data_IF_473979031281
#
_entry.id   IF_473979031281
#
_cell.length_a   1.000
_cell.length_b   1.000
_cell.length_c   1.000
_cell.angle_alpha   90.00
_cell.angle_beta   90.00
_cell.angle_gamma   90.00
#
_symmetry.space_group_name_H-M   'P 1'
#
loop_
_entity.id
_entity.type
_entity.pdbx_description
1 polymer ?
#
# COMPACT_ATOMS: atom_id res chain seq x y z
N UNK A 1 -6.87 -30.50 13.44
CA UNK A 1 -7.26 -29.07 12.61
C UNK A 1 -8.16 -28.28 13.97
N UNK A 2 -9.00 -29.20 14.54
CA UNK A 2 -9.84 -28.54 15.91
C UNK A 2 -8.75 -28.59 17.07
N UNK A 3 -7.21 -28.74 17.37
CA UNK A 3 -6.85 -28.11 18.38
C UNK A 3 -6.13 -27.00 17.76
N UNK A 4 -5.57 -26.70 16.60
CA UNK A 4 -4.92 -25.31 16.04
C UNK A 4 -5.75 -24.54 16.26
N UNK A 5 -7.28 -24.90 15.42
CA UNK A 5 -8.20 -23.24 15.85
C UNK A 5 -8.40 -22.98 17.26
N UNK A 6 -8.23 -24.11 18.52
CA UNK A 6 -8.46 -23.67 19.43
C UNK A 6 -7.16 -22.80 20.32
N UNK A 7 -5.88 -23.22 20.26
CA UNK A 7 -4.95 -22.71 20.09
C UNK A 7 -4.99 -21.07 19.13
N UNK A 8 -5.15 -21.27 18.19
CA UNK A 8 -5.56 -19.49 17.90
C UNK A 8 -6.63 -18.98 18.41
N UNK A 9 -7.21 -18.95 18.73
CA UNK A 9 -8.89 -18.53 19.35
C UNK A 9 -8.15 -18.00 20.95
N UNK A 10 -7.29 -18.68 22.31
CA UNK A 10 -6.79 -18.88 22.99
C UNK A 10 -5.29 -17.71 23.11
N UNK A 11 -4.90 -17.53 21.61
CA UNK A 11 -4.11 -16.77 21.79
C UNK A 11 -4.43 -15.08 20.99
N UNK A 12 -5.57 -15.13 20.52
CA UNK A 12 -6.33 -13.95 20.43
C UNK A 12 -6.63 -13.69 21.70
N UNK A 13 -7.27 -14.47 22.48
CA UNK A 13 -7.98 -13.77 23.77
C UNK A 13 -7.37 -13.02 25.09
N UNK A 14 -6.04 -13.93 24.46
CA UNK A 14 -4.87 -13.18 25.77
C UNK A 14 -4.30 -11.66 25.66
N UNK A 15 -4.56 -11.47 24.09
CA UNK A 15 -3.89 -10.08 23.50
C UNK A 15 -4.61 -9.51 23.83
N UNK A 16 -6.13 -9.59 24.13
CA UNK A 16 -7.54 -8.43 24.20
C UNK A 16 -6.96 -7.65 25.66
N UNK A 17 -6.89 -9.08 26.71
CA UNK A 17 -6.93 -8.50 27.90
C UNK A 17 -5.58 -7.34 28.65
N UNK A 18 -4.45 -7.34 28.00
CA UNK A 18 -3.74 -6.57 28.01
C UNK A 18 -3.56 -5.17 27.67
N UNK A 19 -5.45 -4.45 26.61
CA UNK A 19 -5.30 -3.24 26.55
C UNK A 19 -5.31 -2.13 26.95
N UNK A 20 -5.01 -1.99 28.51
CA UNK A 20 -5.91 -1.02 28.78
C UNK A 20 -5.06 0.01 29.44
N UNK A 21 -4.20 0.39 29.27
CA UNK A 21 -3.10 1.42 29.26
C UNK A 21 -2.19 2.02 29.02
N UNK A 22 -1.97 1.40 27.16
CA UNK A 22 -1.05 2.28 26.57
C UNK A 22 -2.10 1.54 24.85
N UNK A 23 -1.83 3.12 24.36
CA UNK A 23 -2.57 2.98 23.23
C UNK A 23 -1.58 2.29 21.93
N UNK A 24 -2.26 0.86 21.87
CA UNK A 24 -1.47 0.25 21.16
C UNK A 24 -2.36 -0.37 19.30
N UNK A 25 -2.83 1.30 19.14
CA UNK A 25 -3.60 1.31 18.21
C UNK A 25 -2.46 2.50 16.86
N UNK A 26 -3.08 2.26 15.66
CA UNK A 26 -2.48 2.91 15.19
C UNK A 26 -3.86 3.81 13.99
N UNK A 27 -3.27 4.95 13.31
CA UNK A 27 -3.88 5.07 12.34
C UNK A 27 -2.66 5.97 10.98
N UNK A 28 -3.66 5.43 9.83
CA UNK A 28 -2.57 5.63 8.48
C UNK A 28 -3.24 6.53 7.61
N UNK A 29 -2.59 7.69 7.23
CA UNK A 29 -3.06 8.28 5.68
C UNK A 29 -1.75 8.28 4.54
N UNK A 30 -1.82 7.44 3.47
CA UNK A 30 -1.23 7.80 2.69
C UNK A 30 -1.59 8.29 0.88
N UNK A 31 -0.84 9.29 0.58
CA UNK A 31 -0.77 9.76 -0.67
C UNK A 31 0.28 8.90 -1.44
N UNK A 32 0.13 8.71 -2.74
CA UNK A 32 1.18 7.98 -3.71
C UNK A 32 0.62 8.32 -5.43
N UNK A 33 1.34 8.33 -5.88
CA UNK A 33 1.43 8.58 -6.96
C UNK A 33 2.25 7.51 -8.01
N UNK A 34 1.47 6.71 -8.43
CA UNK A 34 1.54 5.93 -9.46
C UNK A 34 2.40 5.83 -11.16
N UNK A 35 3.23 5.35 -11.43
CA UNK A 35 4.25 5.60 -12.49
C UNK A 35 3.95 3.56 -13.03
N UNK A 36 3.85 4.88 -14.61
CA UNK A 36 3.81 3.75 -15.55
C UNK A 36 4.79 3.63 -16.47
N UNK A 37 5.68 2.28 -17.37
CA UNK A 37 6.54 2.74 -17.80
C UNK A 37 6.32 3.23 -19.41
N UNK A 38 7.36 4.39 -19.50
CA UNK A 38 6.74 5.09 -20.71
C UNK A 38 6.67 4.16 -22.53
N UNK A 39 5.65 3.97 -22.79
CA UNK A 39 5.59 2.81 -24.26
C UNK A 39 6.66 4.16 -25.23
N UNK A 40 7.09 5.46 -24.93
CA UNK A 40 7.57 6.32 -26.46
C UNK A 40 9.13 6.34 -25.84
N UNK A 41 9.40 5.72 -24.87
CA UNK A 41 10.71 5.68 -24.69
C UNK A 41 11.87 5.60 -25.32
N UNK A 42 11.76 4.78 -26.73
CA UNK A 42 12.46 4.64 -27.43
C UNK A 42 12.40 5.57 -29.11
N UNK A 43 10.86 6.28 -28.83
CA UNK A 43 11.00 7.67 -29.69
C UNK A 43 12.03 8.37 -29.78
N UNK A 44 12.34 9.23 -30.34
CA UNK A 44 13.13 10.86 -30.34
C UNK A 44 12.51 11.63 -30.73
N UNK A 45 11.62 12.41 -29.38
CA UNK A 45 10.91 13.34 -30.05
C UNK A 45 11.97 14.20 -30.69
N UNK A 46 10.56 14.40 -31.95
CA UNK A 46 11.17 15.26 -32.97
C UNK A 46 11.20 16.79 -33.24
N UNK A 47 10.58 17.49 -31.52
CA UNK A 47 10.86 18.73 -31.23
C UNK A 47 11.83 18.96 -30.16
N UNK A 48 12.62 17.98 -29.47
CA UNK A 48 13.56 18.50 -28.70
C UNK A 48 14.60 17.31 -28.94
N UNK A 49 14.85 16.64 -30.14
CA UNK A 49 15.67 15.51 -29.84
C UNK A 49 16.49 15.02 -28.64
N UNK A 50 15.34 14.91 -27.84
CA UNK A 50 15.58 13.81 -26.27
C UNK A 50 14.55 12.50 -26.68
N UNK A 51 15.63 11.51 -26.07
CA UNK A 51 14.75 10.23 -25.82
C UNK A 51 13.85 10.70 -25.10
N UNK A 52 12.54 9.48 -24.66
CA UNK A 52 11.36 9.81 -23.55
C UNK A 52 11.78 9.21 -22.32
N UNK A 53 11.36 9.39 -21.57
CA UNK A 53 11.92 9.29 -19.61
C UNK A 53 11.46 7.95 -19.74
N UNK A 54 11.66 6.96 -18.82
CA UNK A 54 11.49 5.55 -18.25
C UNK A 54 10.13 5.74 -17.90
N UNK A 55 9.36 6.65 -16.83
CA UNK A 55 8.51 6.54 -16.19
C UNK A 55 7.95 7.65 -16.11
N UNK A 56 6.54 7.65 -16.34
CA UNK A 56 5.75 8.77 -16.34
C UNK A 56 4.24 8.00 -15.20
N UNK A 57 4.38 9.85 -14.69
CA UNK A 57 2.86 9.49 -13.69
C UNK A 57 1.61 9.01 -14.16
N UNK A 58 0.70 8.05 -13.94
CA UNK A 58 -0.04 7.31 -14.40
C UNK A 58 -1.28 7.42 -13.45
N UNK A 59 -1.74 8.76 -12.49
CA UNK A 59 -2.37 8.18 -11.46
C UNK A 59 -2.18 8.89 -10.29
N UNK A 60 -2.95 8.88 -9.78
CA UNK A 60 -2.94 9.43 -8.06
C UNK A 60 -3.89 8.30 -7.35
N UNK A 61 -3.32 8.36 -5.75
CA UNK A 61 -3.96 7.08 -5.10
C UNK A 61 -3.83 7.64 -3.61
N UNK A 62 -4.98 7.18 -3.07
CA UNK A 62 -4.67 7.82 -1.97
C UNK A 62 -5.29 6.50 -0.62
N UNK A 63 -4.78 6.03 0.73
CA UNK A 63 -4.94 5.05 1.37
C UNK A 63 -5.47 5.71 2.77
N UNK A 64 -6.02 5.18 3.12
CA UNK A 64 -6.42 4.85 5.05
C UNK A 64 -6.15 3.56 5.56
N UNK A 65 -5.82 3.33 6.32
CA UNK A 65 -5.66 2.25 7.43
C UNK A 65 -6.14 2.74 8.92
N UNK A 66 -6.17 1.88 9.65
CA UNK A 66 -6.10 1.52 11.11
C UNK A 66 -5.90 0.23 11.38
N UNK A 67 -5.56 0.09 12.62
CA UNK A 67 -4.93 -1.17 13.12
C UNK A 67 -4.21 -1.09 14.66
N UNK A 68 -3.31 -2.19 15.25
CA UNK A 68 -3.25 -2.55 16.56
C UNK A 68 -1.21 -2.22 15.66
N UNK A 69 -0.68 -2.30 16.69
CA UNK A 69 0.64 -2.21 16.92
C UNK A 69 1.84 -2.60 17.88
N UNK A 70 2.82 -2.67 18.12
CA UNK A 70 3.64 -3.49 18.85
C UNK A 70 4.96 -2.36 18.92
N UNK A 71 5.04 -1.34 20.02
CA UNK A 71 6.25 -0.58 20.01
C UNK A 71 6.69 0.40 19.15
N UNK A 72 5.81 0.58 17.56
CA UNK A 72 5.52 0.96 16.33
C UNK A 72 6.66 0.36 15.56
N UNK A 73 7.09 -1.00 15.91
CA UNK A 73 7.90 -1.69 15.12
C UNK A 73 6.73 -2.47 14.51
N UNK A 74 6.06 -3.05 14.89
CA UNK A 74 5.14 -4.00 14.23
C UNK A 74 3.80 -3.79 14.22
N UNK A 75 2.99 -4.40 13.04
CA UNK A 75 1.59 -3.57 13.75
C UNK A 75 0.93 -4.52 12.04
N UNK A 76 -0.09 -4.58 12.49
CA UNK A 76 -1.37 -4.93 11.53
C UNK A 76 -2.59 -4.14 11.93
N UNK A 77 -3.22 -4.11 10.41
CA UNK A 77 -4.02 -3.44 10.28
C UNK A 77 -4.56 -3.43 9.40
N UNK A 78 -5.99 -2.83 9.14
CA UNK A 78 -7.28 -2.77 7.56
C UNK A 78 -6.85 -1.76 6.77
N UNK A 79 -6.82 -1.46 5.88
CA UNK A 79 -6.53 -0.62 5.15
C UNK A 79 -7.78 -0.41 3.51
N UNK A 80 -7.83 0.83 3.00
CA UNK A 80 -8.79 0.78 1.94
C UNK A 80 -8.31 2.32 1.50
N UNK A 81 -8.90 2.11 0.14
CA UNK A 81 -8.52 3.62 -0.36
C UNK A 81 -9.26 4.02 -2.03
N UNK A 82 -9.08 5.20 -2.77
CA UNK A 82 -8.93 5.16 -3.91
C UNK A 82 -7.63 5.00 -4.81
N UNK A 83 -7.80 4.96 -5.84
CA UNK A 83 -6.54 5.55 -6.46
C UNK A 83 -7.46 5.30 -8.58
N UNK A 84 -7.02 6.50 -8.69
CA UNK A 84 -7.09 6.80 -9.99
C UNK A 84 -5.99 6.53 -11.16
N UNK A 85 -6.08 5.84 -11.77
CA UNK A 85 -5.25 5.58 -13.27
C UNK A 85 -5.94 6.27 -14.43
N UNK A 86 -5.09 7.10 -15.05
CA UNK A 86 -5.07 7.71 -15.85
C UNK A 86 -5.02 7.08 -17.48
N UNK A 87 -4.02 6.42 -17.70
CA UNK A 87 -4.03 5.68 -18.78
C UNK A 87 -5.17 4.75 -19.11
N UNK A 88 -5.69 4.04 -17.94
CA UNK A 88 -6.74 3.01 -17.99
C UNK A 88 -8.22 3.68 -17.84
N UNK A 89 -8.41 4.91 -17.54
CA UNK A 89 -9.16 5.68 -16.68
C UNK A 89 -10.26 4.89 -16.02
N UNK A 90 -9.62 4.65 -15.07
CA UNK A 90 -10.32 3.41 -14.02
C UNK A 90 -10.28 4.34 -12.86
N UNK A 91 -10.66 3.77 -11.84
CA UNK A 91 -10.53 4.16 -10.65
C UNK A 91 -11.34 2.76 -9.70
N UNK A 92 -10.18 2.65 -8.79
CA UNK A 92 -9.99 1.54 -8.43
C UNK A 92 -9.71 1.61 -6.32
N UNK A 93 -10.79 0.76 -5.85
CA UNK A 93 -11.10 0.72 -4.37
C UNK A 93 -10.53 -0.25 -4.11
N UNK A 94 -9.20 -0.79 -3.44
CA UNK A 94 -8.81 -1.49 -3.09
C UNK A 94 -9.29 -1.43 -1.09
N UNK A 95 -9.52 -2.80 -0.51
CA UNK A 95 -9.61 -2.95 0.81
C UNK A 95 -8.75 -4.23 1.42
N UNK A 96 -7.64 -4.09 2.18
CA UNK A 96 -6.65 -5.08 2.26
C UNK A 96 -6.15 -4.85 3.83
N UNK A 97 -6.08 -6.26 4.40
CA UNK A 97 -5.07 -6.48 5.35
C UNK A 97 -3.50 -5.94 5.29
N UNK A 98 -3.14 -4.89 5.88
CA UNK A 98 -1.49 -4.40 6.15
C UNK A 98 -0.92 -4.97 7.22
N UNK A 99 0.49 -5.90 6.69
CA UNK A 99 1.33 -6.24 8.08
C UNK A 99 2.65 -4.76 7.97
N UNK A 100 2.97 -4.64 9.11
CA UNK A 100 4.07 -3.80 8.79
C UNK A 100 4.97 -3.39 9.46
N UNK A 101 6.14 -3.58 9.59
CA UNK A 101 7.47 -4.19 10.14
C UNK A 101 8.49 -2.80 9.92
N UNK A 102 8.57 -2.11 11.09
CA UNK A 102 9.43 -0.67 11.19
C UNK A 102 10.48 -0.64 11.84
N UNK A 103 11.46 -1.29 12.16
CA UNK A 103 12.82 -1.54 12.71
C UNK A 103 13.85 -0.13 12.84
N UNK A 104 13.99 0.26 14.07
CA UNK A 104 14.27 1.85 14.52
C UNK A 104 16.14 1.39 13.76
N UNK A 105 16.41 2.28 12.62
CA UNK A 105 18.43 2.52 12.22
C UNK A 105 18.55 3.26 12.62
N UNK A 106 18.60 4.39 12.94
CA UNK A 106 18.93 5.83 13.86
C UNK A 106 18.27 6.24 14.95
N UNK A 107 18.31 7.66 15.60
CA UNK A 107 17.60 7.85 16.84
C UNK A 107 16.33 8.46 16.45
N UNK A 108 15.59 8.49 15.41
CA UNK A 108 14.84 9.01 15.06
C UNK A 108 14.22 8.37 13.75
N UNK A 109 14.94 7.48 13.00
CA UNK A 109 14.71 7.06 11.50
C UNK A 109 14.34 5.78 11.72
N UNK A 110 13.39 5.01 11.06
CA UNK A 110 12.55 3.52 11.00
C UNK A 110 12.82 3.45 9.41
N UNK A 111 13.35 2.10 8.86
CA UNK A 111 12.74 2.00 7.71
C UNK A 111 11.68 0.82 7.77
N UNK A 112 10.73 0.97 7.35
CA UNK A 112 9.13 0.29 7.17
C UNK A 112 8.85 -0.49 5.66
N UNK A 113 8.81 -1.47 5.77
CA UNK A 113 8.61 -2.47 5.13
C UNK A 113 7.11 -2.33 5.34
N UNK A 114 5.93 -2.64 4.47
CA UNK A 114 4.97 -3.29 4.70
C UNK A 114 4.09 -3.90 3.17
N UNK A 115 3.64 -4.90 3.53
CA UNK A 115 2.59 -6.30 2.89
C UNK A 115 1.67 -5.79 3.15
N UNK A 116 0.66 -5.88 1.94
CA UNK A 116 -0.47 -5.48 1.73
C UNK A 116 -1.64 -7.11 1.01
N UNK A 117 -2.12 -7.33 1.76
CA UNK A 117 -2.90 -8.27 0.71
C UNK A 117 -4.41 -8.31 0.92
N UNK A 118 -5.67 -8.21 -0.19
CA UNK A 118 -6.48 -8.29 -0.46
C UNK A 118 -7.37 -8.27 -1.41
N UNK A 119 -8.44 -7.38 -1.53
CA UNK A 119 -9.47 -7.14 -2.88
C UNK A 119 -9.22 -5.79 -3.31
N UNK A 120 -9.96 -5.94 -4.37
CA UNK A 120 -9.74 -4.76 -5.46
C UNK A 120 -11.16 -4.72 -5.92
N UNK A 121 -11.69 -3.60 -6.20
CA UNK A 121 -12.97 -2.94 -6.98
C UNK A 121 -13.01 -2.22 -7.47
N UNK A 122 -12.87 -2.39 -9.01
CA UNK A 122 -12.89 -1.09 -10.10
C UNK A 122 -14.49 -0.77 -10.35
N UNK A 123 -14.32 0.90 -9.09
CA UNK A 123 -15.67 1.60 -9.68
C UNK A 123 -15.82 1.81 -11.00
N UNK A 124 -17.54 2.04 -11.50
CA UNK A 124 -17.60 2.40 -12.41
C UNK A 124 -17.66 1.68 -13.85
N UNK A 125 -17.13 0.25 -13.47
CA UNK A 125 -16.75 -0.58 -14.49
C UNK A 125 -17.33 -1.85 -14.25
N UNK A 126 -18.74 -1.91 -13.63
CA UNK A 126 -19.38 -3.35 -12.96
C UNK A 126 -18.88 -4.07 -12.13
N UNK A 127 -19.14 -5.64 -11.99
CA UNK A 127 -18.71 -6.15 -11.01
C UNK A 127 -17.21 -6.66 -11.32
N UNK A 128 -16.39 -5.39 -11.93
CA UNK A 128 -14.72 -6.00 -11.64
C UNK A 128 -13.98 -6.07 -10.46
N UNK A 129 -13.99 -6.82 -9.90
CA UNK A 129 -13.12 -7.45 -8.82
C UNK A 129 -11.76 -8.29 -8.83
N UNK A 130 -10.68 -7.84 -7.95
CA UNK A 130 -9.64 -8.36 -8.19
C UNK A 130 -8.77 -9.17 -7.21
N UNK A 131 -7.63 -9.46 -6.94
CA UNK A 131 -7.13 -9.63 -5.83
C UNK A 131 -6.11 -8.49 -5.73
N UNK A 132 -5.81 -7.99 -4.68
CA UNK A 132 -5.19 -7.00 -4.05
C UNK A 132 -3.55 -7.62 -3.52
N UNK A 133 -2.58 -7.32 -4.26
CA UNK A 133 -1.53 -6.95 -3.28
C UNK A 133 -0.59 -5.92 -3.58
N UNK A 134 0.20 -5.63 -2.21
CA UNK A 134 1.19 -4.31 -2.00
C UNK A 134 2.26 -4.97 -1.47
N UNK A 135 3.62 -4.18 -2.35
CA UNK A 135 4.64 -4.56 -1.45
C UNK A 135 5.08 -2.75 -0.94
N UNK A 136 5.67 -2.45 0.20
CA UNK A 136 6.45 -0.99 0.20
C UNK A 136 7.53 -0.86 0.98
N UNK A 137 8.28 -0.26 0.92
CA UNK A 137 9.60 0.16 1.30
C UNK A 137 9.46 1.44 1.55
N UNK A 138 10.27 2.20 2.97
CA UNK A 138 10.45 3.29 3.22
C UNK A 138 10.77 3.68 4.24
N UNK A 139 11.17 5.33 4.51
CA UNK A 139 12.06 5.64 5.58
C UNK A 139 10.86 6.81 6.25
N UNK A 140 10.74 6.74 7.56
CA UNK A 140 9.98 7.26 8.45
C UNK A 140 10.67 8.05 9.18
N UNK A 141 10.48 9.68 9.42
CA UNK A 141 11.43 10.21 10.05
C UNK A 141 10.61 10.39 11.47
N UNK A 142 11.04 11.40 12.55
CA UNK A 142 10.66 11.41 13.79
C UNK A 142 9.31 12.45 14.27
N UNK A 143 8.72 13.08 12.55
CA UNK A 143 7.31 13.72 12.87
C UNK A 143 6.38 12.49 11.86
N UNK A 144 6.40 11.64 12.54
CA UNK A 144 5.49 10.32 12.10
C UNK A 144 5.23 10.61 10.59
N UNK A 145 5.85 11.11 9.90
CA UNK A 145 6.11 10.79 8.30
C UNK A 145 6.88 9.96 7.72
N UNK A 146 6.28 9.29 6.73
CA UNK A 146 6.95 7.99 5.98
C UNK A 146 6.81 8.22 4.12
N UNK A 147 7.85 8.16 4.02
CA UNK A 147 8.48 8.52 2.48
C UNK A 147 8.86 7.04 2.20
N UNK A 148 7.87 6.50 1.18
CA UNK A 148 7.92 5.11 0.59
C UNK A 148 7.52 4.79 -0.97
N UNK A 149 8.42 3.81 -1.81
CA UNK A 149 8.26 3.35 -2.93
C UNK A 149 7.45 1.86 -2.36
N UNK A 150 6.25 1.79 -3.48
CA UNK A 150 5.25 0.57 -3.55
C UNK A 150 4.98 0.28 -4.66
N UNK A 151 5.38 -1.05 -4.66
CA UNK A 151 4.24 -1.86 -5.82
C UNK A 151 3.27 -2.56 -5.65
N UNK A 152 2.42 -2.46 -6.47
CA UNK A 152 0.82 -2.97 -5.98
C UNK A 152 0.34 -3.67 -7.14
N UNK A 153 -0.21 -4.72 -7.32
CA UNK A 153 -1.10 -5.95 -7.76
C UNK A 153 -2.60 -5.36 -7.84
N UNK A 154 -3.37 -5.67 -9.05
CA UNK A 154 -4.75 -5.24 -8.67
C UNK A 154 -5.67 -6.45 -8.84
N UNK A 155 -4.82 -7.03 -10.10
CA UNK A 155 -5.49 -8.74 -10.51
C UNK A 155 -6.83 -8.47 -11.01
N UNK A 156 -6.86 -6.95 -11.33
CA UNK A 156 -8.48 -6.63 -12.68
C UNK A 156 -7.27 -6.73 -13.71
N UNK A 157 -8.07 -7.66 -14.90
CA UNK A 157 -7.87 -7.55 -16.11
C UNK A 157 -8.26 -6.50 -16.72
N UNK A 158 -7.29 -5.73 -17.19
CA UNK A 158 -7.39 -4.32 -18.02
C UNK A 158 -7.05 -4.69 -19.56
N UNK A 159 -7.75 -4.66 -21.11
CA UNK A 159 -7.68 -4.29 -21.71
C UNK A 159 -6.74 -5.65 -22.03
N UNK A 160 -6.70 -7.24 -21.73
CA UNK A 160 -6.60 -8.49 -21.97
C UNK A 160 -5.29 -8.66 -21.65
N UNK A 161 -4.53 -7.75 -20.69
CA UNK A 161 -3.51 -7.80 -20.16
C UNK A 161 -3.39 -8.75 -19.03
N UNK A 162 -2.28 -9.55 -18.39
CA UNK A 162 -3.07 -10.32 -17.67
C UNK A 162 -3.21 -10.45 -15.96
N UNK A 163 -2.29 -9.05 -15.88
CA UNK A 163 -2.27 -8.13 -13.84
C UNK A 163 -1.76 -6.78 -14.95
N UNK A 164 -2.33 -5.90 -14.12
CA UNK A 164 -2.65 -4.87 -14.15
C UNK A 164 -1.40 -4.32 -12.83
N UNK A 165 -0.21 -4.04 -13.12
CA UNK A 165 0.65 -3.46 -11.85
C UNK A 165 0.97 -2.01 -11.72
N UNK A 166 1.41 -1.43 -10.89
CA UNK A 166 1.60 -0.30 -10.51
C UNK A 166 2.67 0.28 -9.69
N UNK A 167 3.81 0.65 -10.12
CA UNK A 167 5.04 1.18 -9.35
C UNK A 167 5.14 2.86 -8.54
N UNK A 168 4.59 2.83 -7.31
CA UNK A 168 4.12 4.58 -6.76
C UNK A 168 5.58 5.22 -5.87
N UNK A 169 5.29 6.10 -5.77
CA UNK A 169 5.99 7.00 -4.74
C UNK A 169 5.11 7.47 -4.11
N UNK A 170 5.17 7.77 -2.51
CA UNK A 170 4.19 8.14 -2.00
C UNK A 170 4.65 8.75 -0.02
N UNK A 171 3.98 9.77 0.21
CA UNK A 171 4.40 9.57 1.08
C UNK A 171 2.95 9.77 2.30
N UNK A 172 3.15 9.23 3.58
CA UNK A 172 2.05 8.82 4.77
C UNK A 172 2.61 9.63 5.71
N UNK A 173 1.51 9.59 6.73
CA UNK A 173 1.26 9.96 7.96
C UNK A 173 0.93 9.15 9.08
N UNK A 174 1.59 8.39 9.92
CA UNK A 174 1.20 7.47 10.63
C UNK A 174 1.26 7.92 12.18
N UNK A 175 0.05 8.12 12.70
CA UNK A 175 -0.43 8.36 14.02
C UNK A 175 -0.09 6.99 15.13
N UNK A 176 0.36 6.98 15.92
CA UNK A 176 0.24 6.15 17.39
C UNK A 176 -0.39 6.47 18.41
#
# INVERSE_FOLDING_TARGET
MKLLKLVLCLFLFSSVANAQNNKNTYFQFDINLPLIGNPDRDEIDPYTNEKGNWFIPNGIGSKIGYGIHYHKWIGLGIHTGLEWKWTDKLVIAPIFANFRLSPKIGEETRITLQLGLGKTIALGRGDLTGEYRKISLGLQTSDDLLLFIEVSGFGIPINNQKEAGSIGLGLSLVSF
#
